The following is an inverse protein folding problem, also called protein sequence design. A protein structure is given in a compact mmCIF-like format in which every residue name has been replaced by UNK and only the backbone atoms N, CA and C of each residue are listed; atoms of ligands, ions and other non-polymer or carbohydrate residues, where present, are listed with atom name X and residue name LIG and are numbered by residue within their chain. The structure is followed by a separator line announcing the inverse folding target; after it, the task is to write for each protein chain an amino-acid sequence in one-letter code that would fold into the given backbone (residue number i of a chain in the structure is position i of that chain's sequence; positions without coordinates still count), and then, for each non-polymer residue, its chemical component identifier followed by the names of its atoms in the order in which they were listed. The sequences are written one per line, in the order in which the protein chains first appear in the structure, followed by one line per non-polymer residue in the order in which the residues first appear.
data_IF_054492202632
#
_entry.id   IF_054492202632
#
_cell.length_a   1.000
_cell.length_b   1.000
_cell.length_c   1.000
_cell.angle_alpha   90.00
_cell.angle_beta   90.00
_cell.angle_gamma   90.00
#
_symmetry.space_group_name_H-M   'P 1'
#
loop_
_entity.id
_entity.type
_entity.pdbx_description
1 polymer ?
#
# COMPACT_ATOMS: atom_id res chain seq x y z
N UNK A 1 3.20 29.73 1.98
CA UNK A 1 3.65 29.41 0.44
C UNK A 1 2.53 28.09 0.24
N UNK A 2 1.49 28.38 -0.12
CA UNK A 2 0.18 27.36 -0.34
C UNK A 2 0.67 25.58 -1.46
N UNK A 3 0.25 24.32 -0.62
CA UNK A 3 0.60 24.01 -1.11
C UNK A 3 0.70 22.97 -2.95
N UNK A 4 -0.67 23.97 -3.42
CA UNK A 4 -0.95 24.28 -4.90
C UNK A 4 0.41 24.62 -5.50
N UNK A 5 0.55 25.51 -4.92
CA UNK A 5 2.01 27.08 -5.46
C UNK A 5 2.99 25.47 -5.71
N UNK A 6 3.13 25.02 -4.61
CA UNK A 6 5.03 23.97 -4.53
C UNK A 6 4.96 23.05 -5.57
N UNK A 7 3.92 22.69 -5.60
CA UNK A 7 3.30 21.28 -6.54
C UNK A 7 3.53 21.79 -8.06
N UNK A 8 2.94 22.85 -8.36
CA UNK A 8 3.26 23.69 -9.75
C UNK A 8 4.90 24.29 -10.15
N UNK A 9 5.02 24.24 -8.85
CA UNK A 9 6.87 25.12 -8.73
C UNK A 9 7.41 23.23 -9.25
N UNK A 10 7.35 22.16 -8.72
CA UNK A 10 8.09 20.80 -8.91
C UNK A 10 7.59 20.56 -10.24
N UNK A 11 6.33 21.26 -10.78
CA UNK A 11 5.89 20.55 -12.21
C UNK A 11 6.88 21.23 -13.29
N UNK A 12 7.04 22.91 -12.93
CA UNK A 12 7.81 23.81 -13.66
C UNK A 12 9.25 23.42 -14.05
N UNK A 13 9.82 22.51 -12.75
CA UNK A 13 10.95 22.10 -12.75
C UNK A 13 11.06 20.83 -13.16
N UNK A 14 10.33 20.05 -13.66
CA UNK A 14 10.42 18.70 -13.91
C UNK A 14 10.86 18.52 -16.00
N UNK A 15 12.06 17.63 -16.28
CA UNK A 15 12.50 17.73 -17.32
C UNK A 15 11.37 17.66 -18.56
N UNK A 16 9.78 16.82 -18.50
CA UNK A 16 8.96 16.97 -19.18
C UNK A 16 8.44 18.62 -19.26
N UNK A 17 8.72 19.28 -18.41
CA UNK A 17 7.68 20.65 -18.73
C UNK A 17 8.36 21.52 -19.71
N UNK A 18 7.99 22.32 -20.09
CA UNK A 18 7.87 23.06 -21.16
C UNK A 18 9.34 23.89 -21.11
N UNK A 19 10.04 24.20 -20.19
CA UNK A 19 11.28 24.50 -20.08
C UNK A 19 12.16 23.67 -20.05
N UNK A 20 12.04 22.62 -19.93
CA UNK A 20 13.01 21.31 -19.15
C UNK A 20 14.36 21.72 -18.13
N UNK A 21 13.50 21.12 -17.14
CA UNK A 21 13.81 21.10 -15.63
C UNK A 21 14.61 20.18 -15.70
N UNK A 22 15.51 19.77 -14.61
CA UNK A 22 16.27 18.90 -14.14
C UNK A 22 16.02 18.09 -13.42
N UNK A 23 14.85 17.87 -12.92
CA UNK A 23 13.92 16.87 -12.22
C UNK A 23 13.33 16.20 -13.19
N UNK A 24 13.70 14.87 -12.95
CA UNK A 24 13.43 13.25 -13.76
C UNK A 24 11.73 13.31 -13.23
N UNK A 25 10.78 12.41 -14.25
CA UNK A 25 9.62 12.02 -14.16
C UNK A 25 9.54 11.21 -12.44
N UNK A 26 10.59 10.51 -12.03
CA UNK A 26 10.70 9.73 -10.94
C UNK A 26 10.96 10.77 -10.07
N UNK A 27 11.92 11.89 -9.89
CA UNK A 27 11.70 12.68 -8.48
C UNK A 27 10.58 13.53 -8.78
N UNK A 28 10.33 13.87 -9.23
CA UNK A 28 8.67 14.87 -9.37
C UNK A 28 7.36 14.23 -8.97
N UNK A 29 7.40 12.87 -9.28
CA UNK A 29 6.33 11.93 -8.82
C UNK A 29 7.06 11.88 -6.82
N UNK A 30 7.91 11.48 -6.54
CA UNK A 30 8.44 11.34 -4.95
C UNK A 30 8.17 12.69 -4.21
N UNK A 31 8.93 13.63 -4.94
CA UNK A 31 8.46 14.95 -4.32
C UNK A 31 6.57 15.20 -4.31
N UNK A 32 5.81 15.15 -5.55
CA UNK A 32 4.39 15.16 -5.29
C UNK A 32 3.75 14.28 -4.43
N UNK A 33 3.98 13.07 -4.17
CA UNK A 33 3.69 11.73 -3.37
C UNK A 33 4.00 12.35 -1.92
N UNK A 34 4.85 12.90 -1.45
CA UNK A 34 5.36 13.56 -0.03
C UNK A 34 4.44 14.62 0.36
N UNK A 35 4.59 15.48 -0.82
CA UNK A 35 3.29 16.17 -0.60
C UNK A 35 1.88 15.85 -0.06
N UNK A 36 1.05 15.13 -1.12
CA UNK A 36 0.17 14.41 -0.98
C UNK A 36 -0.10 13.31 -0.19
N UNK A 37 0.97 12.59 0.83
CA UNK A 37 0.36 11.98 1.73
C UNK A 37 0.36 12.90 2.95
N UNK A 38 0.37 13.71 3.76
CA UNK A 38 0.23 14.68 4.20
C UNK A 38 -1.55 15.08 4.28
N UNK A 39 -2.21 14.53 3.28
CA UNK A 39 -3.93 14.44 3.56
C UNK A 39 -4.07 13.23 2.95
N UNK A 40 -3.54 12.48 2.76
CA UNK A 40 -4.18 11.09 2.55
C UNK A 40 -4.46 10.04 3.61
N UNK A 41 -5.73 9.66 3.97
CA UNK A 41 -5.86 9.12 4.96
C UNK A 41 -5.76 7.64 4.83
N UNK A 42 -5.73 6.69 6.32
CA UNK A 42 -5.81 5.12 6.07
C UNK A 42 -6.82 4.52 4.97
N UNK A 43 -8.13 5.60 4.68
CA UNK A 43 -9.12 4.64 3.85
C UNK A 43 -8.39 5.15 2.27
N UNK A 44 -7.57 5.92 1.73
CA UNK A 44 -6.92 6.05 0.28
C UNK A 44 -6.12 5.39 0.26
N UNK A 45 -5.47 4.57 0.85
CA UNK A 45 -4.26 3.91 1.04
C UNK A 45 -4.46 1.89 1.42
N UNK A 46 -5.65 1.63 2.30
CA UNK A 46 -6.08 0.92 2.48
C UNK A 46 -6.75 -0.36 1.86
N UNK A 47 -6.51 -1.95 1.18
CA UNK A 47 -6.97 -2.70 0.98
C UNK A 47 -8.32 -2.78 1.29
N UNK A 48 -9.62 -2.88 1.14
CA UNK A 48 -11.15 -3.00 1.69
C UNK A 48 -10.63 -4.74 2.51
N UNK A 49 -11.41 -4.51 3.47
CA UNK A 49 -11.47 -6.21 4.44
C UNK A 49 -12.02 -7.08 3.08
N UNK A 50 -13.18 -6.36 2.52
CA UNK A 50 -13.85 -7.80 1.07
C UNK A 50 -12.76 -7.97 0.25
N UNK A 51 -11.72 -7.23 -0.23
CA UNK A 51 -10.44 -7.78 -1.07
C UNK A 51 -9.19 -8.13 -0.10
N UNK A 52 -9.38 -8.31 1.13
CA UNK A 52 -8.37 -9.36 1.97
C UNK A 52 -8.52 -10.53 2.36
N UNK A 53 -7.29 -11.65 2.19
CA UNK A 53 -7.09 -12.82 2.65
C UNK A 53 -6.54 -12.68 3.76
N UNK A 54 -7.52 -13.84 4.84
CA UNK A 54 -7.30 -14.08 6.12
C UNK A 54 -8.04 -15.35 6.35
N UNK A 55 -7.21 -15.94 7.35
CA UNK A 55 -7.53 -17.41 7.81
C UNK A 55 -8.16 -17.28 9.38
N UNK A 56 -9.14 -18.31 9.39
CA UNK A 56 -9.45 -18.39 10.69
C UNK A 56 -8.80 -19.15 11.17
N UNK A 57 -8.39 -18.48 12.96
CA UNK A 57 -7.33 -19.06 13.95
C UNK A 57 -7.44 -20.88 13.99
N UNK A 58 -8.79 -21.56 13.65
CA UNK A 58 -8.92 -22.86 14.02
C UNK A 58 -8.59 -23.62 12.30
N UNK A 59 -8.28 -23.04 11.21
CA UNK A 59 -7.75 -23.37 9.78
C UNK A 59 -6.37 -24.29 10.48
N UNK A 60 -6.73 -25.40 9.92
CA UNK A 60 -5.36 -26.40 10.03
C UNK A 60 -4.36 -26.33 8.29
N UNK A 61 -2.93 -25.63 8.79
CA UNK A 61 -2.48 -25.56 7.99
C UNK A 61 -1.51 -26.76 7.43
N UNK A 62 -2.57 -27.28 6.29
CA UNK A 62 -2.33 -28.51 5.94
C UNK A 62 -0.98 -28.11 4.49
N UNK A 63 -0.89 -29.05 3.57
CA UNK A 63 -0.38 -28.97 2.26
C UNK A 63 -1.06 -27.84 1.24
N UNK A 64 -2.24 -28.17 1.11
CA UNK A 64 -2.91 -27.34 0.33
C UNK A 64 -3.32 -25.77 0.71
N UNK A 65 -3.50 -25.62 1.56
CA UNK A 65 -4.11 -24.34 2.32
C UNK A 65 -2.25 -23.71 2.34
N UNK A 66 -0.94 -24.01 2.97
CA UNK A 66 0.43 -23.67 2.64
C UNK A 66 0.41 -23.42 1.09
N UNK A 67 0.40 -24.16 0.58
CA UNK A 67 0.47 -24.15 -0.94
C UNK A 67 -0.08 -22.27 -1.65
N UNK A 68 -1.40 -22.94 -1.09
CA UNK A 68 -2.57 -21.22 -1.85
C UNK A 68 -1.69 -19.97 -0.92
N UNK A 69 -1.20 -20.17 0.62
CA UNK A 69 -0.55 -18.87 1.08
C UNK A 69 0.65 -18.93 0.54
N UNK A 70 1.95 -19.81 0.31
CA UNK A 70 2.44 -19.02 -0.46
C UNK A 70 2.78 -18.61 -1.93
N UNK A 71 1.58 -19.39 -2.85
CA UNK A 71 1.02 -18.43 -3.73
C UNK A 71 0.86 -16.88 -4.08
N UNK A 72 0.02 -16.64 -2.61
CA UNK A 72 -0.35 -15.76 -2.10
C UNK A 72 0.85 -14.64 -1.80
N UNK A 73 1.48 -13.63 -3.01
CA UNK A 73 2.83 -13.19 -2.49
C UNK A 73 2.28 -11.52 -1.45
N UNK A 74 2.28 -12.32 -0.28
CA UNK A 74 1.96 -11.29 0.53
C UNK A 74 2.32 -12.39 2.37
N UNK A 75 3.70 -11.05 2.96
CA UNK A 75 4.42 -11.56 3.38
C UNK A 75 3.16 -11.55 5.20
N UNK A 76 2.70 -11.04 5.02
CA UNK A 76 1.79 -10.79 6.46
C UNK A 76 -0.17 -11.75 6.06
N UNK A 77 -0.27 -12.22 7.14
CA UNK A 77 -2.20 -12.57 6.61
C UNK A 77 -2.57 -12.44 7.76
N UNK A 78 -3.41 -11.96 8.18
CA UNK A 78 -4.61 -11.70 8.96
C UNK A 78 -5.30 -13.15 9.95
N UNK A 79 -5.31 -12.90 10.69
CA UNK A 79 -5.71 -13.96 11.64
C UNK A 79 -7.34 -13.98 12.32
N UNK A 80 -8.50 -14.02 12.30
CA UNK A 80 -9.47 -13.97 12.89
C UNK A 80 -10.16 -15.19 13.44
N UNK A 81 -11.46 -14.49 14.51
CA UNK A 81 -11.91 -15.91 15.10
C UNK A 81 -13.69 -15.63 14.67
N UNK A 82 -14.25 -16.83 14.49
CA UNK A 82 -15.53 -16.66 13.50
C UNK A 82 -16.14 -16.11 12.90
N UNK A 83 -15.24 -14.42 12.60
CA UNK A 83 -15.51 -13.72 11.59
C UNK A 83 -14.59 -13.25 10.49
N UNK A 84 -14.70 -13.04 9.67
CA UNK A 84 -13.35 -12.17 9.15
C UNK A 84 -12.89 -11.02 9.50
N UNK A 85 -14.35 -10.20 10.30
CA UNK A 85 -14.42 -8.69 10.83
C UNK A 85 -13.65 -8.79 12.34
N UNK A 86 -13.40 -9.78 12.71
CA UNK A 86 -12.74 -10.06 13.86
C UNK A 86 -11.23 -10.52 13.92
N UNK A 87 -10.75 -9.53 13.21
CA UNK A 87 -9.59 -9.93 13.11
C UNK A 87 -8.46 -9.86 14.95
N UNK A 88 -7.68 -11.10 15.04
CA UNK A 88 -7.16 -11.13 16.55
C UNK A 88 -5.69 -11.41 15.93
N UNK A 89 -5.46 -11.14 15.23
CA UNK A 89 -3.89 -11.46 14.82
C UNK A 89 -3.39 -11.29 13.62
N UNK A 90 -2.22 -11.55 13.50
CA UNK A 90 -1.66 -11.95 12.61
C UNK A 90 -0.50 -12.88 12.23
N UNK A 91 -0.01 -13.57 11.19
CA UNK A 91 1.05 -14.66 11.04
C UNK A 91 1.64 -13.97 9.46
N UNK A 92 3.28 -14.10 9.91
CA UNK A 92 3.76 -14.12 8.93
C UNK A 92 4.36 -15.17 8.28
N UNK A 93 4.76 -14.71 6.12
CA UNK A 93 5.09 -15.83 5.99
C UNK A 93 6.44 -16.74 5.54
N UNK A 94 7.02 -15.39 6.35
CA UNK A 94 8.55 -15.59 5.87
C UNK A 94 9.16 -16.80 7.34
N UNK A 95 8.71 -17.88 6.89
CA UNK A 95 9.73 -19.24 7.95
C UNK A 95 9.76 -20.04 7.43
#
# INVERSE_FOLDING_TARGET
MRRPELKTFVDLHGNEAWKGGELSHHETAIITGAMDLTQKTARDAMTPLSETFSLDINSKLDMQPMTLIMSIDRSRIPIYYGSYKNIIGLILVKD
#
